data_IF_279253351318
#
_entry.id   IF_279253351318
#
_cell.length_a   1.000
_cell.length_b   1.000
_cell.length_c   1.000
_cell.angle_alpha   90.00
_cell.angle_beta   90.00
_cell.angle_gamma   90.00
#
_symmetry.space_group_name_H-M   'P 1'
#
loop_
_entity.id
_entity.type
_entity.pdbx_description
1 polymer ?
#
# COMPACT_ATOMS: atom_id res chain seq x y z
N UNK A 1 -16.09 -0.25 -7.41
CA UNK A 1 -14.58 0.88 -7.97
C UNK A 1 -13.49 0.42 -7.12
N UNK A 2 -11.77 0.74 -7.48
CA UNK A 2 -10.93 0.15 -7.28
C UNK A 2 -10.30 1.41 -7.34
N UNK A 3 -9.03 1.63 -6.22
CA UNK A 3 -8.39 2.57 -6.03
C UNK A 3 -6.97 2.19 -6.04
N UNK A 4 -6.35 2.57 -7.00
CA UNK A 4 -4.38 2.42 -7.55
C UNK A 4 -3.90 3.75 -6.62
N UNK A 5 -3.24 3.23 -5.57
CA UNK A 5 -2.61 4.21 -5.08
C UNK A 5 -0.95 4.47 -5.73
N UNK A 6 -0.30 5.79 -5.90
CA UNK A 6 0.87 5.84 -6.68
C UNK A 6 1.75 6.18 -5.32
N UNK A 7 2.79 5.94 -4.98
CA UNK A 7 3.41 6.36 -3.95
C UNK A 7 4.33 7.66 -4.12
N UNK A 8 5.28 8.49 -3.33
CA UNK A 8 5.80 9.23 -3.38
C UNK A 8 7.34 9.43 -3.50
N UNK A 9 7.63 9.82 -4.41
CA UNK A 9 8.76 9.73 -5.23
C UNK A 9 9.51 11.25 -4.97
N UNK A 10 10.75 11.06 -4.64
CA UNK A 10 11.70 12.17 -4.46
C UNK A 10 12.77 11.73 -4.93
N UNK A 11 12.69 13.22 -6.07
CA UNK A 11 14.36 12.55 -7.03
C UNK A 11 15.29 14.32 -6.91
N UNK A 12 16.36 14.20 -7.07
CA UNK A 12 17.35 15.49 -7.01
C UNK A 12 16.48 16.62 -6.14
N UNK A 13 15.77 16.62 -4.53
CA UNK A 13 15.69 17.50 -4.43
C UNK A 13 16.80 18.33 -3.49
N UNK A 14 16.85 18.90 -3.36
CA UNK A 14 17.83 19.81 -2.39
C UNK A 14 17.21 20.01 -1.06
N UNK A 15 17.81 19.63 -0.27
CA UNK A 15 17.39 20.17 1.52
C UNK A 15 17.05 21.42 1.35
N UNK A 16 16.30 22.24 1.95
CA UNK A 16 15.91 23.47 2.14
C UNK A 16 17.12 24.26 2.96
N UNK A 17 17.63 23.71 3.89
CA UNK A 17 19.60 24.25 3.88
C UNK A 17 19.71 24.49 2.57
N UNK A 18 20.26 23.40 2.21
CA UNK A 18 20.50 24.05 1.07
C UNK A 18 20.63 24.63 -0.16
N UNK A 19 19.36 24.32 -0.35
CA UNK A 19 18.56 25.76 -1.27
C UNK A 19 18.64 27.10 -1.05
N UNK A 20 19.17 27.34 0.57
CA UNK A 20 18.81 28.76 0.97
C UNK A 20 20.38 29.34 0.97
N UNK A 21 20.99 28.01 1.24
CA UNK A 21 22.31 28.28 1.14
C UNK A 21 23.11 28.71 -0.59
N UNK A 22 22.44 28.34 -1.53
CA UNK A 22 22.53 28.29 -3.05
C UNK A 22 23.33 26.97 -3.29
N UNK A 23 23.63 26.27 -2.76
CA UNK A 23 24.72 24.82 -2.36
C UNK A 23 23.54 23.75 -3.70
N UNK A 24 24.38 23.70 -4.78
CA UNK A 24 23.74 22.13 -5.75
C UNK A 24 24.17 21.23 -5.12
N UNK A 25 23.86 20.78 -4.07
CA UNK A 25 23.82 19.50 -3.24
C UNK A 25 22.32 18.79 -3.15
N UNK A 26 22.46 17.77 -3.99
CA UNK A 26 21.35 17.27 -4.19
C UNK A 26 20.87 16.04 -3.11
N UNK A 27 20.11 15.34 -2.63
CA UNK A 27 19.69 14.34 -1.98
C UNK A 27 19.33 13.19 -2.56
N UNK A 28 20.01 12.00 -2.20
CA UNK A 28 19.68 10.77 -3.31
C UNK A 28 18.49 10.01 -3.23
N UNK A 29 17.83 9.67 -4.18
CA UNK A 29 16.31 8.95 -4.85
C UNK A 29 15.63 8.65 -3.71
N UNK A 30 14.56 9.07 -3.41
CA UNK A 30 13.51 8.12 -2.11
C UNK A 30 12.56 7.56 -2.96
N UNK A 31 12.20 6.74 -3.08
CA UNK A 31 10.70 5.88 -3.23
C UNK A 31 10.40 5.75 -2.70
N UNK A 32 8.69 6.01 -1.63
CA UNK A 32 8.10 5.10 -1.00
C UNK A 32 7.77 3.42 -1.38
N UNK A 33 7.71 2.93 -0.21
CA UNK A 33 7.08 1.44 -0.41
C UNK A 33 6.36 1.36 0.04
N UNK A 34 5.39 0.13 -0.30
CA UNK A 34 3.78 -0.49 0.12
C UNK A 34 3.70 -0.59 1.54
N UNK A 35 5.18 -0.84 2.14
CA UNK A 35 5.05 -0.89 3.63
C UNK A 35 4.87 0.62 4.74
N UNK A 36 5.53 1.58 4.08
CA UNK A 36 5.59 2.78 4.31
C UNK A 36 3.72 3.46 4.25
N UNK A 37 3.13 2.93 3.08
CA UNK A 37 2.05 3.19 2.50
C UNK A 37 0.82 3.02 3.32
N UNK A 38 1.30 1.64 3.59
CA UNK A 38 0.54 0.58 4.70
C UNK A 38 0.37 1.34 6.00
N UNK A 39 1.39 1.91 6.53
CA UNK A 39 1.86 2.44 7.84
C UNK A 39 1.18 3.83 7.91
N UNK A 40 1.10 4.65 6.78
CA UNK A 40 0.50 5.71 6.88
C UNK A 40 -0.92 5.56 6.81
N UNK A 41 -1.94 4.97 6.01
CA UNK A 41 -2.54 4.45 5.97
C UNK A 41 -3.43 3.88 7.18
N UNK A 42 -2.64 3.10 7.61
CA UNK A 42 -3.07 2.85 9.59
C UNK A 42 -2.87 4.02 10.71
N UNK A 43 -2.11 4.78 10.19
CA UNK A 43 -2.09 6.00 11.20
C UNK A 43 -3.39 6.96 11.45
N UNK A 44 -3.83 6.93 9.98
CA UNK A 44 -4.59 7.65 9.24
C UNK A 44 -6.21 7.63 10.23
N UNK A 45 -6.32 5.66 10.13
CA UNK A 45 -7.49 5.20 10.24
C UNK A 45 -7.20 5.47 11.87
N UNK A 46 -6.35 5.22 12.84
CA UNK A 46 -6.03 5.20 13.98
C UNK A 46 -6.41 6.77 14.74
N UNK A 47 -6.07 8.11 14.10
CA UNK A 47 -6.21 9.49 13.86
C UNK A 47 -7.57 9.61 13.52
N UNK A 48 -8.49 8.84 12.55
CA UNK A 48 -9.93 9.58 12.40
C UNK A 48 -10.64 8.96 13.83
N UNK A 49 -10.23 7.66 14.05
CA UNK A 49 -11.43 7.14 15.56
C UNK A 49 -10.75 8.05 16.53
N UNK A 50 -9.29 7.95 17.04
CA UNK A 50 -9.08 9.76 17.65
C UNK A 50 -9.91 10.86 17.80
N UNK A 51 -10.78 11.26 16.47
CA UNK A 51 -11.67 12.37 16.20
C UNK A 51 -12.47 11.59 16.65
N UNK A 52 -13.04 10.90 17.09
CA UNK A 52 -14.28 10.34 17.41
C UNK A 52 -15.10 10.39 15.67
N UNK A 53 -14.48 10.30 14.67
CA UNK A 53 -15.12 9.87 13.40
C UNK A 53 -16.26 8.79 13.46
N UNK A 54 -17.34 8.50 13.27
CA UNK A 54 -17.67 7.54 13.16
C UNK A 54 -17.74 6.09 12.44
N UNK A 55 -17.39 4.94 12.96
CA UNK A 55 -16.77 4.15 11.86
C UNK A 55 -17.51 3.52 10.63
N UNK A 56 -18.82 4.23 10.75
CA UNK A 56 -19.62 3.89 9.05
C UNK A 56 -18.59 4.87 8.39
N UNK A 57 -18.08 6.22 8.74
CA UNK A 57 -17.03 6.76 7.72
C UNK A 57 -15.80 6.30 7.25
N UNK A 58 -14.99 5.50 8.53
CA UNK A 58 -14.07 4.57 8.15
C UNK A 58 -14.14 3.36 7.40
N UNK A 59 -13.35 3.27 6.51
CA UNK A 59 -13.95 3.11 5.38
C UNK A 59 -13.00 1.68 5.21
N UNK A 60 -12.05 2.22 5.84
CA UNK A 60 -10.32 1.25 5.38
C UNK A 60 -10.10 0.73 7.30
N UNK A 61 -9.45 -0.57 7.88
CA UNK A 61 -9.72 -1.03 8.75
C UNK A 61 -8.58 -2.09 8.63
N UNK A 62 -7.30 -3.13 9.62
CA UNK A 62 -6.68 -3.57 9.86
C UNK A 62 -6.79 -4.80 8.42
N UNK A 63 -8.06 -5.00 8.37
CA UNK A 63 -7.80 -6.17 8.13
C UNK A 63 -8.53 -6.14 6.89
N UNK A 64 -9.05 -4.51 6.25
CA UNK A 64 -9.04 -4.40 4.65
C UNK A 64 -8.53 -4.98 3.42
N UNK A 65 -8.59 -5.87 2.90
CA UNK A 65 -7.27 -6.54 1.24
C UNK A 65 -7.03 -5.23 0.92
N UNK A 66 -5.62 -5.39 0.91
CA UNK A 66 -5.04 -4.90 -0.40
C UNK A 66 -3.92 -5.19 -1.14
N UNK A 67 -3.87 -5.08 -2.00
CA UNK A 67 -2.32 -5.69 -3.32
C UNK A 67 -1.09 -4.71 -3.38
N UNK A 68 -0.28 -5.28 -2.71
CA UNK A 68 1.04 -4.20 -3.16
C UNK A 68 1.83 -4.85 -4.18
N UNK A 69 1.81 -4.22 -5.16
CA UNK A 69 2.60 -4.32 -6.37
C UNK A 69 3.85 -3.40 -7.00
N UNK A 70 5.07 -4.13 -7.51
CA UNK A 70 5.86 -4.00 -7.44
C UNK A 70 6.93 -4.02 -9.02
N UNK A 71 7.56 -3.46 -9.16
CA UNK A 71 8.14 -3.56 -10.18
C UNK A 71 7.06 -4.22 -11.75
N UNK A 72 6.11 -3.72 -11.90
CA UNK A 72 5.11 -4.25 -12.81
C UNK A 72 5.56 -3.90 -14.52
N UNK A 73 5.60 -5.18 -14.79
CA UNK A 73 6.41 -5.42 -16.19
C UNK A 73 7.74 -5.93 -16.51
N UNK A 74 8.33 -5.71 -15.21
CA UNK A 74 10.00 -6.17 -15.28
C UNK A 74 10.11 -7.63 -15.07
N UNK A 75 10.99 -8.19 -15.12
CA UNK A 75 11.47 -9.49 -14.92
C UNK A 75 11.09 -9.95 -13.33
N UNK A 76 11.61 -8.84 -12.58
CA UNK A 76 11.56 -8.98 -10.86
C UNK A 76 10.34 -8.55 -10.34
N UNK A 77 9.29 -8.55 -11.23
CA UNK A 77 7.95 -8.17 -10.97
C UNK A 77 7.71 -9.11 -9.29
N UNK A 78 6.64 -8.15 -8.69
CA UNK A 78 6.29 -9.06 -7.27
C UNK A 78 4.58 -8.04 -7.12
N UNK A 79 3.79 -9.59 -7.04
CA UNK A 79 2.53 -9.19 -6.84
C UNK A 79 2.55 -9.54 -4.65
N UNK A 80 1.85 -9.02 -4.31
CA UNK A 80 1.47 -9.57 -2.26
C UNK A 80 -0.03 -9.24 -2.54
N UNK A 81 -1.11 -9.68 -2.56
CA UNK A 81 -2.24 -9.50 -1.63
C UNK A 81 -2.29 -10.23 0.06
N UNK A 82 -2.56 -9.13 0.73
CA UNK A 82 -2.37 -9.36 2.17
C UNK A 82 -3.83 -8.67 2.81
N UNK A 83 -3.78 -8.67 3.93
CA UNK A 83 -4.32 -7.24 5.01
C UNK A 83 -3.45 -6.22 5.07
N UNK A 84 -4.16 -4.70 5.33
CA UNK A 84 -3.70 -3.63 5.47
C UNK A 84 -2.48 -3.84 6.54
N UNK A 85 -2.90 -4.39 7.78
CA UNK A 85 -1.93 -4.84 8.80
C UNK A 85 -0.86 -5.77 8.44
N UNK A 86 -0.96 -6.31 7.51
CA UNK A 86 -0.07 -7.63 7.48
C UNK A 86 0.78 -7.51 6.90
N UNK A 87 0.52 -6.47 5.42
CA UNK A 87 1.33 -5.94 4.23
C UNK A 87 2.71 -5.22 4.75
N UNK A 88 2.51 -4.42 5.92
CA UNK A 88 3.34 -3.43 6.87
C UNK A 88 4.48 -4.44 7.05
N UNK A 89 4.91 -5.71 6.91
CA UNK A 89 5.68 -6.78 7.42
C UNK A 89 6.14 -7.35 5.71
N UNK A 90 5.08 -6.92 4.25
CA UNK A 90 5.57 -7.58 3.08
C UNK A 90 6.85 -6.94 2.81
N UNK A 91 8.07 -7.91 2.15
CA UNK A 91 8.90 -7.49 1.52
C UNK A 91 8.44 -7.51 -0.34
N UNK A 92 8.39 -6.36 -0.98
CA UNK A 92 8.28 -6.32 -2.29
C UNK A 92 9.87 -6.43 -3.21
N UNK A 93 10.58 -5.90 -1.99
CA UNK A 93 11.98 -6.00 -3.15
C UNK A 93 12.41 -4.27 -3.23
N UNK A 94 12.95 -3.98 -4.43
CA UNK A 94 13.60 -2.74 -5.08
C UNK A 94 12.37 -1.83 -5.66
N UNK A 95 12.40 -0.45 -5.50
CA UNK A 95 11.04 0.02 -6.34
C UNK A 95 11.24 -0.15 -8.04
N UNK A 96 10.30 0.33 -8.57
CA UNK A 96 8.93 1.27 -8.09
C UNK A 96 7.95 0.35 -7.15
N UNK A 97 7.00 1.12 -6.28
CA UNK A 97 6.15 0.02 -5.54
C UNK A 97 4.75 0.71 -6.19
N UNK A 98 3.56 0.35 -5.78
CA UNK A 98 2.16 1.01 -6.12
C UNK A 98 1.67 -0.15 -4.82
N UNK A 99 0.34 0.80 -4.16
CA UNK A 99 -0.98 0.03 -3.74
C UNK A 99 -2.27 0.09 -4.28
N UNK A 100 -2.50 -1.03 -4.19
CA UNK A 100 -3.99 -1.09 -4.47
C UNK A 100 -5.20 -1.47 -3.68
N UNK A 101 -6.13 -0.71 -3.29
CA UNK A 101 -6.98 -1.03 -2.47
C UNK A 101 -8.38 -1.59 -3.28
N UNK A 102 -8.66 -2.72 -3.21
CA UNK A 102 -9.67 -2.95 -3.72
C UNK A 102 -11.17 -2.66 -3.05
N UNK A 103 -12.23 -2.26 -3.62
CA UNK A 103 -13.69 -2.14 -3.76
C UNK A 103 -14.50 -3.46 -3.56
N UNK A 104 -15.53 -3.63 -4.20
CA UNK A 104 -16.41 -4.72 -4.36
C UNK A 104 -15.68 -5.06 -5.43
N UNK A 105 -15.57 -6.34 -5.17
CA UNK A 105 -14.93 -7.63 -6.52
C UNK A 105 -15.62 -8.55 -6.22
N UNK A 106 -15.76 -8.91 -8.00
CA UNK A 106 -16.21 -10.12 -8.56
C UNK A 106 -15.75 -11.35 -8.03
N UNK A 107 -16.25 -12.48 -7.91
CA UNK A 107 -15.92 -14.12 -8.25
C UNK A 107 -14.49 -14.02 -8.37
N UNK A 108 -14.39 -13.88 -10.00
CA UNK A 108 -13.11 -13.91 -10.48
C UNK A 108 -12.20 -13.04 -10.07
N UNK A 109 -11.95 -12.04 -9.40
CA UNK A 109 -10.71 -10.77 -9.37
C UNK A 109 -10.58 -11.64 -7.52
N UNK A 110 -11.42 -12.38 -6.91
CA UNK A 110 -10.88 -12.73 -5.63
C UNK A 110 -9.85 -13.90 -5.77
N UNK A 111 -10.34 -14.65 -6.96
CA UNK A 111 -9.55 -15.99 -7.63
C UNK A 111 -8.39 -15.57 -7.65
N UNK A 112 -8.04 -14.25 -8.68
CA UNK A 112 -7.04 -14.12 -8.44
C UNK A 112 -6.20 -13.39 -7.58
N UNK A 113 -6.83 -12.52 -6.89
CA UNK A 113 -5.75 -12.42 -5.76
C UNK A 113 -5.25 -13.74 -4.55
N UNK A 114 -6.11 -14.89 -4.93
CA UNK A 114 -6.06 -15.83 -3.95
C UNK A 114 -4.49 -16.15 -4.20
N UNK A 115 -3.73 -16.07 -6.11
CA UNK A 115 -2.99 -16.60 -6.11
C UNK A 115 -1.51 -15.74 -6.02
N UNK A 116 -2.15 -14.91 -5.25
CA UNK A 116 -0.65 -13.52 -4.94
C UNK A 116 -0.68 -13.86 -3.26
N UNK A 117 -1.10 -14.58 -2.55
CA UNK A 117 -1.22 -14.94 -1.02
C UNK A 117 -0.83 -16.23 -0.87
N UNK A 118 0.01 -16.43 0.30
CA UNK A 118 0.07 -17.57 0.70
C UNK A 118 -0.38 -17.80 2.32
N UNK A 119 -0.86 -16.39 2.67
CA UNK A 119 -1.64 -16.54 4.40
C UNK A 119 -2.70 -16.89 3.93
N UNK A 120 -3.54 -17.97 4.87
CA UNK A 120 -4.64 -18.76 5.03
C UNK A 120 -5.54 -17.61 5.73
N UNK A 121 -5.05 -16.77 6.73
CA UNK A 121 -6.04 -15.75 7.18
C UNK A 121 -6.28 -14.67 5.77
N UNK A 122 -5.69 -14.49 5.15
CA UNK A 122 -6.21 -13.76 3.83
C UNK A 122 -6.90 -14.71 2.86
N UNK A 123 -6.41 -15.42 2.61
CA UNK A 123 -7.21 -16.51 1.77
C UNK A 123 -8.81 -17.16 2.39
N UNK A 124 -8.99 -16.93 3.97
CA UNK A 124 -10.69 -17.37 4.23
C UNK A 124 -11.28 -15.87 4.96
N UNK A 125 -10.51 -14.90 4.16
CA UNK A 125 -11.26 -13.35 4.35
C UNK A 125 -11.63 -13.23 2.93
N UNK A 126 -10.81 -13.40 2.11
CA UNK A 126 -11.53 -13.92 0.46
C UNK A 126 -12.53 -14.86 0.04
N UNK A 127 -12.74 -15.43 0.74
CA UNK A 127 -13.55 -16.94 0.71
C UNK A 127 -14.83 -16.01 1.28
N UNK A 128 -14.93 -15.41 2.63
CA UNK A 128 -15.70 -14.47 2.93
C UNK A 128 -17.08 -13.55 2.32
N UNK A 129 -15.73 -13.40 1.33
CA UNK A 129 -16.34 -11.96 0.49
C UNK A 129 -17.23 -13.00 -0.78
N UNK A 130 -17.62 -13.97 -0.62
CA UNK A 130 -18.58 -14.58 -2.02
C UNK A 130 -19.79 -15.08 -1.84
N UNK A 131 -20.16 -14.56 -0.28
CA UNK A 131 -21.05 -14.83 0.32
C UNK A 131 -22.02 -13.32 0.32
#
# INVERSE_FOLDING_TARGET
>A
MHSLCLLDIKVKEQSIENLMKGRKIFEPPRYMSVKQAAEQLLEIVDNRRSQNVPEADIRLNEDSICVGVARVGAETQTICTSTLKSIVSCDLGGPLHSLVIPGQMHPLELDMLKLFTTDQCVIDILNKLYT
#
